data_IF_880743715754
#
_entry.id   IF_880743715754
#
_cell.length_a   1.000
_cell.length_b   1.000
_cell.length_c   1.000
_cell.angle_alpha   90.00
_cell.angle_beta   90.00
_cell.angle_gamma   90.00
#
_symmetry.space_group_name_H-M   'P 1'
#
loop_
_entity.id
_entity.type
_entity.pdbx_description
1 polymer ?
#
# COMPACT_ATOMS: atom_id res chain seq x y z
N UNK A 1 30.24 -0.22 -17.63
CA UNK A 1 28.66 -0.42 -16.12
C UNK A 1 28.98 -1.74 -16.33
N UNK A 2 28.23 -1.98 -15.26
CA UNK A 2 27.93 -3.86 -15.14
C UNK A 2 25.88 -3.81 -15.42
N UNK A 3 25.45 -4.45 -16.31
CA UNK A 3 23.98 -4.32 -16.88
C UNK A 3 22.93 -4.43 -15.40
N UNK A 4 22.61 -3.84 -15.09
CA UNK A 4 21.63 -3.96 -13.73
C UNK A 4 20.31 -4.84 -14.65
N UNK A 5 19.38 -5.74 -14.00
CA UNK A 5 18.11 -6.61 -14.74
C UNK A 5 17.47 -5.34 -15.15
N UNK A 6 17.10 -4.39 -14.90
CA UNK A 6 16.22 -3.52 -14.99
C UNK A 6 16.12 -2.48 -16.36
N UNK A 7 17.37 -2.74 -16.61
CA UNK A 7 17.97 -1.81 -17.78
C UNK A 7 17.00 -2.64 -19.09
N UNK A 8 16.80 -3.56 -19.23
CA UNK A 8 16.15 -4.44 -20.56
C UNK A 8 14.65 -4.84 -19.75
N UNK A 9 14.12 -4.54 -18.52
CA UNK A 9 12.66 -5.03 -18.49
C UNK A 9 11.55 -4.44 -18.92
N UNK A 10 10.96 -5.60 -19.19
CA UNK A 10 9.27 -5.00 -19.24
C UNK A 10 8.60 -5.67 -18.32
N UNK A 11 7.84 -4.10 -18.02
CA UNK A 11 7.26 -4.20 -16.42
C UNK A 11 5.70 -4.17 -16.86
N UNK A 12 4.93 -5.16 -16.67
CA UNK A 12 3.09 -5.46 -16.68
C UNK A 12 2.62 -4.63 -15.75
N UNK A 13 2.02 -4.13 -14.86
CA UNK A 13 1.44 -3.56 -14.48
C UNK A 13 0.06 -4.10 -14.60
N UNK A 14 -0.47 -4.78 -13.38
CA UNK A 14 -1.98 -5.45 -12.72
C UNK A 14 -2.52 -4.87 -12.09
N UNK A 15 -3.56 -4.72 -11.91
CA UNK A 15 -4.82 -3.99 -11.13
C UNK A 15 -5.13 -5.52 -10.51
N UNK A 16 -4.83 -5.98 -9.82
CA UNK A 16 -5.53 -7.54 -9.26
C UNK A 16 -7.07 -7.63 -9.04
N UNK A 17 -7.43 -6.16 -8.76
CA UNK A 17 -9.32 -6.24 -8.46
C UNK A 17 -10.14 -6.48 -9.73
N UNK A 18 -9.00 -6.20 -10.64
CA UNK A 18 -9.84 -6.65 -12.36
C UNK A 18 -8.96 -7.42 -13.55
N UNK A 19 -8.24 -7.59 -12.78
CA UNK A 19 -7.31 -8.57 -13.89
C UNK A 19 -7.64 -10.10 -13.92
N UNK A 20 -8.13 -11.00 -13.02
CA UNK A 20 -8.34 -12.20 -13.20
C UNK A 20 -9.14 -12.53 -12.44
N UNK A 21 -10.55 -13.05 -11.82
CA UNK A 21 -11.12 -13.46 -10.82
C UNK A 21 -10.54 -15.32 -11.42
N UNK A 22 -10.40 -15.73 -10.15
CA UNK A 22 -10.18 -16.85 -9.74
C UNK A 22 -11.60 -18.24 -9.46
N UNK A 23 -12.44 -17.24 -8.32
CA UNK A 23 -13.36 -17.90 -7.94
C UNK A 23 -14.95 -18.05 -8.39
N UNK A 24 -15.28 -16.45 -9.07
CA UNK A 24 -16.67 -16.40 -9.46
C UNK A 24 -16.68 -15.35 -8.88
N UNK A 25 -16.52 -14.53 -7.96
CA UNK A 25 -16.39 -13.55 -7.06
C UNK A 25 -17.29 -12.40 -7.39
N UNK A 26 -16.31 -11.98 -9.16
CA UNK A 26 -16.50 -11.00 -9.34
C UNK A 26 -15.05 -9.79 -9.04
N UNK A 27 -14.04 -10.60 -8.40
CA UNK A 27 -13.12 -9.76 -7.71
C UNK A 27 -11.68 -10.70 -8.65
N UNK A 28 -10.91 -9.59 -8.98
CA UNK A 28 -9.44 -10.22 -9.37
C UNK A 28 -8.82 -10.45 -8.06
N UNK A 29 -8.06 -11.78 -8.20
CA UNK A 29 -7.41 -11.98 -7.25
C UNK A 29 -5.84 -12.84 -7.34
N UNK A 30 -5.26 -12.84 -6.25
CA UNK A 30 -3.66 -13.58 -6.75
C UNK A 30 -3.53 -14.73 -6.91
N UNK A 31 -4.59 -16.18 -6.85
CA UNK A 31 -4.38 -16.86 -7.65
C UNK A 31 -4.89 -16.72 -9.54
N UNK A 32 -5.60 -16.23 -8.94
CA UNK A 32 -6.25 -15.84 -10.91
C UNK A 32 -4.59 -15.21 -11.63
N UNK A 33 -3.93 -13.86 -10.91
CA UNK A 33 -2.67 -13.49 -11.96
C UNK A 33 -2.13 -14.69 -11.73
N UNK A 34 -1.36 -15.78 -10.88
CA UNK A 34 -0.78 -16.69 -11.17
C UNK A 34 -1.38 -17.22 -12.11
N UNK A 35 -2.33 -17.86 -12.61
CA UNK A 35 -3.30 -18.49 -13.47
C UNK A 35 -2.68 -18.10 -15.05
N UNK A 36 -2.22 -16.47 -14.76
CA UNK A 36 -2.00 -15.98 -16.14
C UNK A 36 -0.41 -16.17 -16.18
N UNK A 37 0.17 -16.46 -15.27
CA UNK A 37 1.73 -16.07 -15.62
C UNK A 37 2.52 -16.46 -17.10
N UNK A 38 1.39 -17.70 -17.53
CA UNK A 38 1.99 -18.56 -18.93
C UNK A 38 1.59 -17.45 -20.19
N UNK A 39 0.74 -16.72 -19.61
CA UNK A 39 0.31 -15.53 -20.88
C UNK A 39 1.04 -14.79 -21.05
N UNK A 40 1.79 -14.07 -19.37
CA UNK A 40 2.38 -12.70 -19.32
C UNK A 40 3.76 -12.94 -19.89
N UNK A 41 4.69 -14.20 -19.41
CA UNK A 41 5.54 -14.86 -19.99
C UNK A 41 5.41 -14.97 -21.58
N UNK A 42 4.91 -15.45 -22.50
CA UNK A 42 4.78 -15.63 -23.75
C UNK A 42 4.41 -13.86 -23.89
N UNK A 43 4.13 -13.10 -23.51
CA UNK A 43 4.16 -11.69 -23.80
C UNK A 43 5.42 -11.11 -23.90
N UNK A 44 6.36 -11.79 -23.28
CA UNK A 44 7.44 -11.31 -23.52
C UNK A 44 7.73 -10.02 -21.76
N UNK A 45 7.16 -10.49 -20.56
CA UNK A 45 6.94 -9.65 -19.64
C UNK A 45 8.36 -9.96 -18.29
N UNK A 46 8.99 -9.66 -17.74
CA UNK A 46 10.74 -9.65 -17.35
C UNK A 46 9.74 -9.05 -15.65
N UNK A 47 8.57 -8.29 -15.57
CA UNK A 47 8.34 -7.76 -14.14
C UNK A 47 7.26 -7.79 -14.15
N UNK A 48 6.07 -8.19 -13.44
CA UNK A 48 4.80 -7.43 -13.19
C UNK A 48 4.87 -6.48 -11.68
N UNK A 49 4.28 -5.37 -11.99
CA UNK A 49 3.64 -4.55 -11.11
C UNK A 49 2.74 -4.64 -10.45
N UNK A 50 2.40 -5.29 -8.96
CA UNK A 50 1.22 -5.02 -8.51
C UNK A 50 1.20 -3.69 -8.24
N UNK A 51 -0.52 -3.66 -8.76
CA UNK A 51 -0.90 -2.43 -7.60
C UNK A 51 -1.27 -2.96 -6.25
N UNK A 52 -1.11 -2.03 -5.25
CA UNK A 52 -1.51 -2.64 -3.46
C UNK A 52 -2.34 -3.91 -3.31
N UNK A 53 -1.83 -4.36 -2.93
CA UNK A 53 -3.37 -5.71 -2.43
C UNK A 53 -2.86 -6.01 -1.01
N UNK A 54 -2.14 -4.89 0.22
CA UNK A 54 -2.01 -5.32 1.57
C UNK A 54 -3.97 -5.29 1.87
N UNK A 55 -3.41 -5.55 3.37
CA UNK A 55 -4.36 -6.06 4.18
C UNK A 55 -5.06 -3.64 4.20
N UNK A 56 -6.28 -3.83 3.83
CA UNK A 56 -7.08 -2.15 3.40
C UNK A 56 -8.57 -2.23 3.36
N UNK A 57 -9.19 -0.89 4.24
CA UNK A 57 -10.15 -0.86 4.04
C UNK A 57 -10.92 -0.62 2.62
N UNK A 58 -10.27 -0.34 1.44
CA UNK A 58 -10.15 -0.14 0.23
C UNK A 58 -10.90 1.12 -0.29
N UNK A 59 -11.05 2.21 0.81
CA UNK A 59 -11.07 3.69 0.41
C UNK A 59 -10.68 4.53 -0.78
N UNK A 60 -9.26 3.95 -1.29
CA UNK A 60 -8.48 4.55 -2.14
C UNK A 60 -8.21 2.76 -3.33
N UNK A 61 -8.97 2.06 -3.50
CA UNK A 61 -8.23 1.08 -4.10
C UNK A 61 -7.41 0.11 -3.71
N UNK A 62 -6.92 0.25 -2.48
CA UNK A 62 -6.10 -0.18 -1.44
C UNK A 62 -4.78 0.09 -1.19
N UNK A 63 -4.59 1.85 -1.57
CA UNK A 63 -3.61 2.54 -1.34
C UNK A 63 -3.97 3.62 -0.22
N UNK A 64 -4.76 2.98 0.81
CA UNK A 64 -5.49 3.11 2.03
C UNK A 64 -4.93 2.15 2.89
N UNK A 65 -3.41 2.05 2.96
CA UNK A 65 -3.37 0.49 3.75
C UNK A 65 -3.07 0.50 5.35
N UNK A 66 -3.74 -0.25 5.92
CA UNK A 66 -4.39 -0.65 7.43
C UNK A 66 -3.02 -2.07 8.09
N UNK A 67 -2.90 -2.40 6.95
CA UNK A 67 -1.29 -3.11 7.74
C UNK A 67 -0.46 -4.11 6.01
N UNK A 68 0.83 -3.55 6.52
CA UNK A 68 1.66 -3.98 5.48
C UNK A 68 2.22 -5.51 5.15
N UNK A 69 2.04 -6.18 6.08
CA UNK A 69 2.34 -7.32 6.44
C UNK A 69 1.38 -8.37 6.47
N UNK A 70 0.15 -8.27 5.75
CA UNK A 70 -1.00 -9.15 5.33
C UNK A 70 -1.60 -8.81 4.54
N UNK A 71 -2.28 -9.55 3.51
CA UNK A 71 -2.98 -9.11 1.98
C UNK A 71 -4.42 -9.43 2.68
N UNK A 72 -5.13 -8.33 1.91
CA UNK A 72 -6.39 -8.21 1.94
C UNK A 72 -7.34 -9.43 1.52
N UNK A 73 -8.13 -9.98 1.95
CA UNK A 73 -8.78 -11.04 2.03
C UNK A 73 -9.72 -11.14 0.74
N UNK A 74 -9.77 -9.79 0.13
CA UNK A 74 -10.32 -10.45 -1.39
C UNK A 74 -9.31 -10.72 -2.60
N UNK A 75 -8.40 -10.57 -2.04
CA UNK A 75 -6.83 -10.63 -3.28
C UNK A 75 -6.33 -12.28 -2.71
N UNK A 76 -6.84 -12.64 -1.40
CA UNK A 76 -6.35 -13.82 -1.23
C UNK A 76 -5.62 -14.10 0.29
N UNK A 77 -4.57 -14.75 0.80
CA UNK A 77 -3.90 -15.50 1.39
C UNK A 77 -2.54 -14.86 1.28
N UNK A 78 -1.49 -14.62 2.64
CA UNK A 78 -0.08 -15.04 2.17
C UNK A 78 0.56 -16.17 1.48
N UNK A 79 0.06 -17.19 1.71
CA UNK A 79 0.61 -18.56 1.10
C UNK A 79 0.26 -18.24 -0.80
N UNK A 80 -0.82 -17.49 -1.28
CA UNK A 80 -1.53 -17.54 -2.42
C UNK A 80 -0.12 -15.92 -3.10
N UNK A 81 0.19 -15.30 -2.16
CA UNK A 81 1.46 -14.13 -2.38
C UNK A 81 2.60 -15.11 -2.43
N UNK A 82 2.93 -15.88 -1.94
CA UNK A 82 4.08 -17.02 -2.03
C UNK A 82 4.42 -17.95 -3.37
N UNK A 83 2.88 -18.40 -3.56
CA UNK A 83 2.47 -19.20 -4.69
C UNK A 83 2.96 -18.38 -5.78
N UNK A 84 2.55 -17.35 -6.02
CA UNK A 84 3.04 -16.35 -6.87
C UNK A 84 4.14 -15.74 -7.26
N UNK A 85 4.70 -15.08 -6.50
CA UNK A 85 6.29 -15.26 -6.29
C UNK A 85 7.19 -16.49 -6.78
N UNK A 86 6.41 -17.32 -6.38
CA UNK A 86 7.19 -18.82 -6.75
C UNK A 86 7.24 -19.18 -8.00
N UNK A 87 5.84 -18.66 -8.36
CA UNK A 87 5.37 -19.22 -9.77
C UNK A 87 5.99 -18.33 -10.97
N UNK A 88 6.24 -16.45 -10.58
CA UNK A 88 6.75 -15.89 -11.36
C UNK A 88 8.29 -16.32 -11.58
N UNK A 89 8.68 -16.85 -10.52
CA UNK A 89 10.03 -17.19 -10.33
C UNK A 89 10.45 -18.29 -11.10
N UNK A 90 9.89 -19.27 -11.32
CA UNK A 90 9.88 -19.99 -12.32
C UNK A 90 9.96 -19.81 -14.11
N UNK A 91 9.16 -18.31 -14.26
CA UNK A 91 9.04 -18.05 -15.50
C UNK A 91 9.98 -16.87 -15.83
N UNK A 92 11.21 -16.72 -14.95
CA UNK A 92 11.84 -15.48 -14.84
C UNK A 92 11.45 -13.84 -14.37
N UNK A 93 9.99 -14.19 -14.16
CA UNK A 93 9.47 -13.00 -13.67
C UNK A 93 9.20 -12.44 -12.73
N UNK A 94 9.74 -11.44 -12.43
CA UNK A 94 10.06 -10.31 -10.89
C UNK A 94 8.68 -9.97 -10.47
N UNK A 95 8.49 -10.15 -9.37
CA UNK A 95 7.16 -9.25 -8.76
C UNK A 95 7.68 -8.03 -7.87
N UNK A 96 7.20 -6.66 -8.07
CA UNK A 96 7.36 -5.24 -7.80
C UNK A 96 6.06 -5.14 -7.20
N UNK A 97 6.40 -4.38 -5.70
CA UNK A 97 5.48 -4.54 -4.92
C UNK A 97 5.31 -3.06 -5.14
N UNK A 98 4.26 -2.36 -4.55
CA UNK A 98 3.94 -1.09 -4.78
C UNK A 98 4.51 -0.15 -2.76
N UNK A 99 5.10 0.45 -2.78
CA UNK A 99 5.50 0.81 -1.66
C UNK A 99 4.90 2.03 -1.19
N UNK A 100 3.69 1.83 -0.62
CA UNK A 100 3.06 3.33 -0.09
C UNK A 100 3.21 3.67 1.31
N UNK A 101 4.25 4.31 0.66
CA UNK A 101 4.50 5.11 2.58
C UNK A 101 4.72 6.67 2.51
N UNK A 102 4.22 7.27 2.25
CA UNK A 102 3.21 8.50 1.79
C UNK A 102 2.70 8.64 3.47
N UNK A 103 1.52 8.03 3.23
CA UNK A 103 0.37 7.99 4.50
C UNK A 103 0.20 6.28 4.93
N UNK A 104 -0.93 6.23 6.00
CA UNK A 104 -1.28 5.39 6.38
C UNK A 104 -2.63 5.08 5.95
N UNK A 105 -3.40 4.09 5.97
CA UNK A 105 -5.30 4.01 6.40
C UNK A 105 -5.15 4.97 7.62
N UNK A 106 -6.66 5.57 7.90
CA UNK A 106 -7.09 6.17 9.31
C UNK A 106 -7.50 4.78 10.44
N UNK A 107 -7.32 3.62 9.55
CA UNK A 107 -7.80 2.22 10.43
C UNK A 107 -6.31 1.52 10.70
N UNK A 108 -4.81 1.94 10.55
CA UNK A 108 -4.03 1.33 10.40
C UNK A 108 -3.47 1.53 12.15
N UNK A 109 -3.19 0.90 12.95
CA UNK A 109 -2.90 0.50 14.21
C UNK A 109 -2.18 1.78 14.76
N UNK A 110 -1.40 1.96 14.40
CA UNK A 110 -0.51 3.62 14.40
C UNK A 110 -1.18 4.72 14.25
N UNK A 111 -2.52 5.28 13.42
CA UNK A 111 -2.85 5.90 13.36
C UNK A 111 -4.53 6.05 13.97
N UNK A 112 -4.71 4.61 14.82
CA UNK A 112 -5.43 4.68 15.95
C UNK A 112 -5.49 4.80 16.97
N UNK A 113 -4.26 4.36 17.36
CA UNK A 113 -3.31 4.78 18.42
C UNK A 113 -2.70 6.28 18.57
N UNK A 114 -2.07 6.80 17.79
CA UNK A 114 -1.84 8.36 17.51
C UNK A 114 -3.40 8.87 18.29
N UNK A 115 -4.34 8.88 17.52
CA UNK A 115 -5.97 9.39 18.02
C UNK A 115 -6.18 9.02 19.56
N UNK A 116 -6.18 7.67 19.89
CA UNK A 116 -6.69 7.79 21.44
C UNK A 116 -5.64 7.67 22.07
N UNK A 117 -5.00 8.06 21.86
CA UNK A 117 -3.83 8.05 22.66
C UNK A 117 -2.78 9.75 22.83
N UNK A 118 -2.88 10.81 22.68
CA UNK A 118 -2.46 12.08 22.21
C UNK A 118 -0.74 11.39 22.89
N UNK A 119 -0.50 10.89 24.26
CA UNK A 119 1.10 11.01 24.42
C UNK A 119 2.01 9.30 24.52
N UNK A 120 1.29 8.50 22.91
CA UNK A 120 1.78 7.52 22.50
C UNK A 120 3.19 7.65 21.38
N UNK A 121 3.83 7.17 21.25
CA UNK A 121 4.98 7.62 20.23
C UNK A 121 4.86 7.89 18.74
N UNK A 122 3.28 6.98 18.76
CA UNK A 122 2.84 7.29 17.49
C UNK A 122 1.95 8.38 16.95
N UNK A 123 1.90 9.35 17.86
CA UNK A 123 1.40 10.80 17.89
C UNK A 123 2.31 10.90 16.88
N UNK A 124 3.47 11.41 17.16
CA UNK A 124 4.13 11.55 15.98
C UNK A 124 5.11 11.46 14.56
N UNK A 125 3.93 10.04 14.56
CA UNK A 125 4.30 9.49 13.16
C UNK A 125 3.55 10.30 12.08
N UNK A 126 2.46 10.93 12.80
CA UNK A 126 1.64 11.70 12.00
C UNK A 126 2.16 13.06 12.10
N UNK A 127 1.21 13.79 10.82
CA UNK A 127 0.96 15.64 11.18
C UNK A 127 -0.03 16.19 11.71
N UNK A 128 0.17 16.77 13.12
CA UNK A 128 -1.32 17.09 13.62
C UNK A 128 -0.73 18.61 14.29
N UNK A 129 -2.01 19.92 14.06
CA UNK A 129 -2.32 21.31 14.37
C UNK A 129 -3.24 21.54 14.97
N UNK A 130 -3.43 22.06 16.27
CA UNK A 130 -4.43 23.24 16.41
C UNK A 130 -5.43 23.89 16.06
N UNK A 131 -4.97 24.55 14.42
CA UNK A 131 -5.32 25.41 13.46
C UNK A 131 -4.64 24.42 12.03
N UNK A 132 -5.62 24.44 11.16
CA UNK A 132 -5.18 24.40 9.96
C UNK A 132 -4.76 25.75 9.04
N UNK A 133 -3.96 25.35 8.03
CA UNK A 133 -3.60 26.47 7.45
C UNK A 133 -4.03 26.28 5.32
N UNK A 134 -3.63 26.90 5.12
CA UNK A 134 -4.86 26.92 3.82
C UNK A 134 -4.10 25.77 2.73
N UNK A 135 -3.30 25.02 2.98
CA UNK A 135 -2.78 23.68 2.16
C UNK A 135 -4.26 23.21 1.51
N UNK A 136 -4.27 22.54 0.74
CA UNK A 136 -5.54 21.63 -0.14
C UNK A 136 -4.79 20.30 -0.67
N UNK A 137 -5.97 19.59 -0.44
CA UNK A 137 -5.39 18.22 -0.81
C UNK A 137 -5.57 18.38 -2.49
N UNK A 138 -4.78 16.72 -2.81
CA UNK A 138 -4.53 16.29 -4.12
C UNK A 138 -6.13 15.78 -4.82
N UNK A 139 -7.24 15.45 -3.84
CA UNK A 139 -8.76 15.41 -4.28
C UNK A 139 -9.55 16.33 -4.11
N UNK A 140 -8.95 17.46 -3.60
CA UNK A 140 -9.64 18.87 -3.31
C UNK A 140 -9.99 19.56 -2.05
N UNK A 141 -10.53 20.22 -1.61
CA UNK A 141 -10.12 20.52 -0.47
C UNK A 141 -9.57 20.74 0.37
N UNK A 142 -9.60 21.08 1.94
CA UNK A 142 -8.67 21.31 2.72
C UNK A 142 -7.97 19.98 2.69
N UNK A 143 -6.39 19.85 3.21
CA UNK A 143 -5.49 18.88 3.64
C UNK A 143 -5.56 18.66 4.84
N UNK A 144 -6.39 19.17 5.58
CA UNK A 144 -6.26 19.11 6.97
C UNK A 144 -7.85 18.83 7.62
N UNK A 145 -7.64 17.54 8.32
CA UNK A 145 -9.08 17.03 9.04
C UNK A 145 -9.23 17.24 10.03
N UNK A 146 -10.56 17.76 10.73
CA UNK A 146 -10.27 17.76 12.19
C UNK A 146 -11.13 16.26 12.79
N UNK A 147 -9.89 16.01 13.79
CA UNK A 147 -10.19 14.63 14.64
C UNK A 147 -11.30 15.27 16.32
N UNK A 148 -11.98 14.67 15.86
CA UNK A 148 -12.81 14.99 17.31
C UNK A 148 -12.52 14.23 18.57
N UNK A 149 -11.86 13.08 18.86
CA UNK A 149 -10.77 12.61 19.81
C UNK A 149 -10.07 13.04 20.24
N UNK A 150 -8.85 13.91 19.63
CA UNK A 150 -7.47 14.06 19.67
C UNK A 150 -8.13 16.03 19.61
N UNK A 151 -8.87 16.11 19.42
CA UNK A 151 -9.08 17.71 19.37
C UNK A 151 -8.42 18.64 18.38
N UNK A 152 -7.82 18.06 17.53
CA UNK A 152 -6.57 18.65 16.54
C UNK A 152 -7.03 18.51 14.86
N UNK A 153 -6.40 18.98 14.11
CA UNK A 153 -6.30 18.76 12.66
C UNK A 153 -5.15 17.89 12.60
N UNK A 154 -5.35 16.58 11.62
CA UNK A 154 -4.05 15.71 10.80
C UNK A 154 -3.74 16.16 9.28
N UNK A 155 -3.00 16.28 9.10
CA UNK A 155 -2.74 16.29 7.40
C UNK A 155 -3.16 15.57 6.80
N UNK A 156 -3.69 15.61 5.38
CA UNK A 156 -3.76 14.23 4.49
C UNK A 156 -3.31 15.03 2.97
N UNK A 157 -2.97 15.32 2.26
CA UNK A 157 -2.51 15.29 0.64
C UNK A 157 -3.44 14.60 0.06
N UNK A 158 -3.63 13.15 0.48
CA UNK A 158 -5.13 12.48 -0.48
C UNK A 158 -6.08 12.20 0.60
N UNK A 159 -7.08 11.51 0.56
CA UNK A 159 -8.54 11.17 1.30
C UNK A 159 -8.06 11.66 2.69
N UNK A 160 -9.01 12.12 3.43
CA UNK A 160 -9.11 12.07 4.58
C UNK A 160 -9.00 10.66 5.22
N UNK A 161 -9.43 9.63 4.66
CA UNK A 161 -8.73 8.16 5.21
C UNK A 161 -7.36 7.99 5.17
N UNK A 162 -6.56 8.54 4.99
CA UNK A 162 -5.30 8.40 4.22
C UNK A 162 -3.75 9.18 4.75
N UNK A 163 -4.40 9.31 6.62
CA UNK A 163 -3.49 10.39 7.11
C UNK A 163 -2.13 10.58 6.63
N UNK A 164 -1.32 11.09 6.30
CA UNK A 164 0.06 11.76 6.13
C UNK A 164 0.90 11.23 7.19
N UNK A 165 1.86 10.29 6.93
CA UNK A 165 3.06 10.38 7.90
C UNK A 165 4.08 11.31 8.17
N UNK A 166 5.02 11.30 8.99
CA UNK A 166 5.88 12.49 10.02
C UNK A 166 7.12 11.92 9.60
N UNK A 167 7.43 12.01 7.83
CA UNK A 167 8.75 11.31 7.75
C UNK A 167 10.23 12.31 8.27
N UNK A 168 9.64 13.12 9.12
CA UNK A 168 11.08 14.18 10.19
C UNK A 168 11.26 13.48 11.33
N UNK A 169 10.58 11.75 11.92
CA UNK A 169 9.95 11.34 13.07
C UNK A 169 11.20 10.29 12.76
N UNK A 170 12.35 10.04 13.52
CA UNK A 170 13.10 9.41 13.08
C UNK A 170 12.87 7.48 13.61
N UNK A 171 11.90 7.47 14.51
CA UNK A 171 11.63 5.93 14.87
C UNK A 171 10.63 5.87 13.86
N UNK A 172 9.30 6.61 13.55
CA UNK A 172 8.70 6.39 12.25
C UNK A 172 9.34 5.67 10.93
N UNK A 173 10.76 6.37 10.75
CA UNK A 173 11.64 6.06 9.53
C UNK A 173 12.43 4.62 9.87
N UNK A 174 12.44 4.16 11.34
CA UNK A 174 13.13 2.85 11.54
C UNK A 174 11.80 1.34 11.37
N UNK A 175 10.81 2.09 11.47
CA UNK A 175 9.54 1.24 11.77
C UNK A 175 9.37 1.05 10.00
N UNK A 176 9.52 2.06 8.84
CA UNK A 176 8.81 1.93 7.70
C UNK A 176 10.39 0.88 7.39
N UNK A 177 11.39 1.00 7.71
CA UNK A 177 12.57 0.16 7.29
C UNK A 177 12.50 -1.79 7.78
N UNK A 178 12.16 -1.54 8.85
CA UNK A 178 11.51 -2.98 9.41
C UNK A 178 10.73 -3.41 8.66
N UNK A 179 9.49 -2.84 8.24
CA UNK A 179 8.41 -3.35 7.19
C UNK A 179 9.06 -3.61 5.92
N UNK A 180 9.66 -2.49 5.58
CA UNK A 180 10.39 -3.19 4.18
C UNK A 180 11.30 -4.54 4.02
N UNK A 181 11.44 -4.71 5.22
CA UNK A 181 12.20 -6.34 5.63
C UNK A 181 11.78 -7.75 6.40
N UNK A 182 10.80 -7.00 6.10
CA UNK A 182 9.67 -8.31 6.49
C UNK A 182 9.27 -9.33 5.07
#
# INVERSE_FOLDING_TARGET
MQEKWWHNAVVYQVYPKSFKDSNGDGIGDLPGITSKLDYLAKLGITAIWLSPVYDSPMDDNGYDIANYQDIASIFGTMEDMDQLIAEAKKRDIRIIMDLVVNHTSDEHAWFIEARENPQSPERDYYIWRDKPNDLTSTFSGSAWEYDEKSGQYYLHFFSKKQPDLNWENEELRHKIYEMMNF
#
